data_IF_782911870403
#
_entry.id   IF_782911870403
#
_cell.length_a   1.000
_cell.length_b   1.000
_cell.length_c   1.000
_cell.angle_alpha   90.00
_cell.angle_beta   90.00
_cell.angle_gamma   90.00
#
_symmetry.space_group_name_H-M   'P 1'
#
loop_
_entity.id
_entity.type
_entity.pdbx_description
1 polymer ?
#
# COMPACT_ATOMS: atom_id res chain seq x y z
N UNK A 1 -13.38 -21.19 31.43
CA UNK A 1 -12.35 -20.33 32.27
C UNK A 1 -12.54 -19.37 31.05
N UNK A 2 -12.45 -18.47 32.69
CA UNK A 2 -12.44 -16.53 31.90
C UNK A 2 -10.93 -16.64 32.10
N UNK A 3 -10.50 -16.66 30.63
CA UNK A 3 -9.66 -15.87 30.05
C UNK A 3 -9.04 -14.50 30.42
N UNK A 4 -8.50 -13.96 31.37
CA UNK A 4 -8.29 -12.88 31.99
C UNK A 4 -7.71 -12.16 30.57
N UNK A 5 -7.64 -11.24 30.35
CA UNK A 5 -7.00 -10.49 29.15
C UNK A 5 -5.99 -9.42 29.98
N UNK A 6 -4.51 -9.83 29.13
CA UNK A 6 -3.67 -8.62 29.62
C UNK A 6 -3.60 -7.28 29.64
N UNK A 7 -3.40 -6.90 30.47
CA UNK A 7 -4.02 -5.26 30.64
C UNK A 7 -2.72 -4.39 30.31
N UNK A 8 -2.57 -3.56 29.59
CA UNK A 8 -1.37 -2.63 28.76
C UNK A 8 -1.71 -1.11 29.70
N UNK A 9 -0.73 -0.39 29.95
CA UNK A 9 -1.01 0.59 30.69
C UNK A 9 -0.17 1.83 30.05
N UNK A 10 0.09 2.87 30.21
CA UNK A 10 1.08 4.07 29.68
C UNK A 10 1.42 4.69 31.13
N UNK A 11 2.71 5.06 30.78
CA UNK A 11 3.20 5.50 32.59
C UNK A 11 4.48 6.60 31.08
N UNK A 12 4.41 8.40 31.89
CA UNK A 12 5.27 8.89 31.32
C UNK A 12 6.37 8.79 32.05
N UNK A 13 6.25 7.93 33.38
CA UNK A 13 7.68 7.81 34.27
C UNK A 13 8.68 6.78 33.94
N UNK A 14 9.70 6.87 34.38
CA UNK A 14 11.00 5.71 34.03
C UNK A 14 10.48 4.56 34.67
N UNK A 15 10.52 3.30 34.19
CA UNK A 15 10.48 1.89 35.02
C UNK A 15 11.01 1.77 36.25
N UNK A 16 10.73 1.00 37.00
CA UNK A 16 11.75 0.51 38.32
C UNK A 16 13.41 0.17 37.64
N UNK A 17 14.01 0.87 38.64
CA UNK A 17 15.20 0.75 38.65
C UNK A 17 16.11 -0.98 38.09
N UNK A 18 15.32 -2.29 38.72
CA UNK A 18 15.11 -3.26 38.55
C UNK A 18 14.97 -3.55 37.08
N UNK A 19 14.31 -2.96 36.21
CA UNK A 19 13.85 -3.36 34.92
C UNK A 19 15.32 -2.71 33.91
N UNK A 20 15.95 -1.95 34.34
CA UNK A 20 17.21 -0.79 33.63
C UNK A 20 16.26 0.42 33.10
N UNK A 21 17.02 1.77 33.29
CA UNK A 21 16.93 2.88 33.13
C UNK A 21 16.23 3.04 31.75
N UNK A 22 16.58 2.33 30.79
CA UNK A 22 15.57 2.48 29.60
C UNK A 22 14.91 1.54 29.37
N UNK A 23 14.02 1.26 30.27
CA UNK A 23 13.35 -0.37 30.12
C UNK A 23 11.89 0.29 29.26
N UNK A 24 11.85 0.12 28.09
CA UNK A 24 10.14 0.52 27.33
C UNK A 24 9.51 -0.31 27.80
N UNK A 25 9.56 -1.40 28.69
CA UNK A 25 8.24 -2.06 29.18
C UNK A 25 8.33 -3.10 30.17
N UNK A 26 7.88 -2.53 31.46
CA UNK A 26 7.57 -3.38 32.90
C UNK A 26 6.52 -4.57 32.51
N UNK A 27 6.59 -5.53 33.94
CA UNK A 27 5.32 -6.22 34.02
C UNK A 27 5.21 -6.20 36.04
N UNK A 28 4.00 -6.23 36.47
CA UNK A 28 3.65 -7.29 37.39
C UNK A 28 2.51 -7.93 37.80
N UNK A 29 1.66 -8.21 38.43
CA UNK A 29 0.61 -8.86 38.92
C UNK A 29 -0.57 -8.27 38.07
N UNK A 30 -0.92 -7.08 38.30
CA UNK A 30 -1.62 -6.54 37.30
C UNK A 30 -1.46 -6.72 35.63
N UNK A 31 -0.22 -6.26 35.12
CA UNK A 31 -0.04 -6.04 33.89
C UNK A 31 1.11 -5.75 33.11
N UNK A 32 1.06 -4.75 31.84
CA UNK A 32 2.27 -4.41 31.32
C UNK A 32 1.77 -3.07 31.55
N UNK A 33 3.14 -2.58 31.93
CA UNK A 33 3.38 -1.09 31.34
C UNK A 33 4.34 -0.18 30.55
N UNK A 34 4.08 0.21 29.60
CA UNK A 34 4.83 0.71 28.39
C UNK A 34 5.27 2.59 29.55
N UNK A 35 6.81 2.62 28.97
CA UNK A 35 7.56 3.48 29.42
C UNK A 35 7.62 4.46 28.49
N UNK A 36 7.07 5.85 28.38
CA UNK A 36 7.37 6.79 27.28
C UNK A 36 7.99 8.29 28.27
N UNK A 37 9.43 7.84 28.52
CA UNK A 37 10.29 8.79 28.48
C UNK A 37 11.19 9.81 27.77
N UNK A 38 10.90 9.23 26.23
CA UNK A 38 11.33 10.05 25.82
C UNK A 38 10.52 10.78 24.62
N UNK A 39 11.58 11.32 23.72
CA UNK A 39 10.82 11.79 22.27
C UNK A 39 10.55 10.56 21.34
N UNK A 40 9.39 10.48 20.42
CA UNK A 40 8.65 9.52 19.58
C UNK A 40 8.31 8.22 20.29
N UNK A 41 7.16 9.18 21.25
CA UNK A 41 6.33 8.04 21.90
C UNK A 41 5.33 6.96 21.20
N UNK A 42 4.35 7.74 19.82
CA UNK A 42 3.69 6.91 19.34
C UNK A 42 4.88 5.76 18.67
N UNK A 43 5.97 5.98 18.31
CA UNK A 43 7.04 4.78 17.76
C UNK A 43 7.43 3.87 18.99
N UNK A 44 7.58 4.69 20.03
CA UNK A 44 7.73 3.32 21.11
C UNK A 44 6.45 2.66 21.67
N UNK A 45 5.25 3.15 21.66
CA UNK A 45 3.90 2.30 21.84
C UNK A 45 4.01 1.50 20.55
N UNK A 46 4.45 1.81 19.46
CA UNK A 46 4.66 0.31 18.60
C UNK A 46 5.40 -0.59 18.67
N UNK A 47 6.78 -0.38 19.06
CA UNK A 47 8.08 -1.04 19.51
C UNK A 47 7.37 -1.65 20.78
N UNK A 48 7.04 -1.89 21.83
CA UNK A 48 6.24 -2.20 23.15
C UNK A 48 5.53 -3.12 22.59
N UNK A 49 4.48 -2.95 21.54
CA UNK A 49 3.16 -3.53 21.34
C UNK A 49 3.79 -4.64 20.47
N UNK A 50 4.79 -4.38 19.61
CA UNK A 50 6.13 -5.78 18.93
C UNK A 50 5.85 -6.61 19.83
N UNK A 51 6.71 -5.98 20.88
CA UNK A 51 7.67 -7.14 22.04
C UNK A 51 6.55 -7.87 22.51
N UNK A 52 5.32 -7.41 23.19
CA UNK A 52 4.20 -7.88 23.59
C UNK A 52 3.48 -9.27 22.90
N UNK A 53 3.37 -8.79 21.60
CA UNK A 53 3.62 -9.57 20.44
C UNK A 53 3.65 -11.15 20.21
N UNK A 54 5.74 -10.33 20.21
CA UNK A 54 6.37 -11.77 20.47
C UNK A 54 6.39 -12.12 22.11
N UNK A 55 6.10 -12.11 22.23
CA UNK A 55 5.79 -13.34 23.90
C UNK A 55 4.56 -13.85 23.84
N UNK A 56 3.76 -13.70 22.80
CA UNK A 56 2.79 -14.89 22.28
C UNK A 56 1.54 -13.98 23.21
N UNK A 57 1.19 -13.11 23.49
CA UNK A 57 0.35 -12.43 24.02
C UNK A 57 -0.66 -12.32 22.83
N UNK A 58 -1.77 -12.44 23.16
CA UNK A 58 -2.57 -12.46 21.81
C UNK A 58 -4.14 -11.49 22.36
N UNK A 59 -4.48 -11.55 23.18
CA UNK A 59 -5.45 -10.69 24.12
C UNK A 59 -5.43 -9.38 25.16
N UNK A 60 -5.51 -8.71 24.82
CA UNK A 60 -5.24 -7.44 25.46
C UNK A 60 -6.05 -6.58 25.34
N UNK A 61 -6.40 -5.58 26.82
CA UNK A 61 -7.02 -4.57 27.55
C UNK A 61 -6.37 -3.69 27.67
N UNK A 62 -6.50 -2.45 26.63
CA UNK A 62 -5.77 -1.10 26.90
C UNK A 62 -6.34 -0.14 28.08
N UNK A 63 -5.79 -0.16 29.50
CA UNK A 63 -6.00 0.12 30.63
C UNK A 63 -5.60 1.65 31.05
N UNK A 64 -6.05 2.45 32.12
CA UNK A 64 -5.58 3.57 32.36
C UNK A 64 -5.65 4.57 31.74
N UNK A 65 -4.74 5.95 31.65
CA UNK A 65 -4.95 7.34 31.61
C UNK A 65 -3.81 7.15 30.00
N UNK A 66 -3.98 8.55 28.92
CA UNK A 66 -2.84 8.26 28.10
C UNK A 66 -3.32 7.65 26.55
N UNK A 67 -4.38 7.31 26.69
CA UNK A 67 -4.90 6.52 25.18
C UNK A 67 -5.92 6.84 24.62
N UNK A 68 -5.07 7.90 23.54
CA UNK A 68 -6.19 8.35 22.47
C UNK A 68 -6.19 7.60 21.17
N UNK A 69 -6.69 8.27 19.92
CA UNK A 69 -7.01 7.89 18.97
C UNK A 69 -5.07 7.08 18.55
N UNK A 70 -4.02 7.78 18.55
CA UNK A 70 -2.81 8.30 17.49
C UNK A 70 -2.22 6.89 18.27
N UNK A 71 -1.97 6.81 19.73
CA UNK A 71 -1.91 6.03 20.72
C UNK A 71 -2.18 4.26 20.76
N UNK A 72 -3.68 4.60 20.50
CA UNK A 72 -4.07 3.25 20.31
C UNK A 72 -4.06 2.61 18.86
N UNK A 73 -4.18 3.45 17.59
CA UNK A 73 -3.40 2.98 16.48
C UNK A 73 -1.68 2.66 16.55
N UNK A 74 -0.93 3.51 16.89
CA UNK A 74 0.58 3.04 17.40
C UNK A 74 0.55 1.73 18.05
N UNK A 75 -0.12 1.06 18.64
CA UNK A 75 -0.22 -0.21 19.57
C UNK A 75 -0.78 -0.96 18.54
N UNK A 76 -1.87 -0.87 17.78
CA UNK A 76 -2.50 -1.53 16.72
C UNK A 76 -1.57 -2.21 16.01
N UNK A 77 -0.24 -1.28 15.27
CA UNK A 77 0.56 -0.86 14.22
C UNK A 77 1.32 -2.37 14.47
N UNK A 78 1.87 -1.81 15.89
CA UNK A 78 2.86 -2.88 16.41
C UNK A 78 2.46 -4.39 17.02
N UNK A 79 1.07 -4.49 17.59
CA UNK A 79 0.81 -5.93 18.00
C UNK A 79 -0.13 -6.82 17.38
N UNK A 80 -0.05 -6.28 15.58
CA UNK A 80 -0.44 -6.94 14.78
C UNK A 80 1.16 -8.11 14.01
N UNK A 81 0.98 -9.48 14.66
CA UNK A 81 1.96 -10.45 14.10
C UNK A 81 1.32 -11.09 12.79
N UNK A 82 2.25 -11.81 11.71
CA UNK A 82 1.38 -12.31 10.94
C UNK A 82 1.07 -13.51 11.29
N UNK A 83 0.51 -14.11 12.46
CA UNK A 83 0.26 -15.44 12.71
C UNK A 83 -0.38 -15.37 13.27
N UNK A 84 -1.91 -15.38 13.15
CA UNK A 84 -3.19 -15.94 14.36
C UNK A 84 -3.81 -14.71 14.71
N UNK A 85 -5.28 -14.70 15.47
CA UNK A 85 -5.74 -13.51 15.33
C UNK A 85 -5.07 -12.64 16.86
N UNK A 86 -4.94 -11.46 16.79
CA UNK A 86 -4.97 -10.37 17.96
C UNK A 86 -6.50 -9.92 17.99
N UNK A 87 -6.85 -9.53 19.73
CA UNK A 87 -7.51 -8.94 20.29
C UNK A 87 -7.50 -8.10 21.11
N UNK A 88 -7.62 -6.72 21.14
CA UNK A 88 -7.43 -5.59 21.55
C UNK A 88 -9.02 -5.07 22.32
N UNK A 89 -9.09 -4.99 23.72
CA UNK A 89 -10.05 -4.35 24.04
C UNK A 89 -9.90 -2.79 24.25
N UNK A 90 -10.00 -1.89 23.70
CA UNK A 90 -10.06 -0.72 23.44
C UNK A 90 -10.06 0.25 24.81
N UNK A 91 -9.16 1.35 25.67
CA UNK A 91 -9.50 2.15 26.34
C UNK A 91 -10.95 3.08 25.85
N UNK A 92 -11.34 3.78 26.27
CA UNK A 92 -12.44 4.81 26.11
C UNK A 92 -11.56 6.08 25.45
N UNK A 93 -12.79 5.71 24.14
CA UNK A 93 -12.58 7.08 23.03
C UNK A 93 -13.88 7.17 22.60
N UNK A 94 -13.25 8.76 22.22
CA UNK A 94 -14.84 9.59 21.79
C UNK A 94 -15.23 8.84 20.49
N UNK A 95 -16.45 8.57 20.34
CA UNK A 95 -17.37 8.10 19.19
C UNK A 95 -16.69 7.96 17.72
N UNK A 96 -16.02 9.64 17.21
CA UNK A 96 -15.73 9.31 16.62
C UNK A 96 -13.92 8.83 16.29
N UNK A 97 -13.54 9.15 16.97
CA UNK A 97 -12.14 8.80 16.97
C UNK A 97 -12.00 7.15 17.28
N UNK A 98 -13.17 6.73 17.63
CA UNK A 98 -13.09 5.67 17.70
C UNK A 98 -13.73 4.63 16.39
N UNK A 99 -14.41 5.41 15.77
CA UNK A 99 -15.11 5.35 14.26
C UNK A 99 -13.69 5.41 13.03
N UNK A 100 -12.71 5.94 13.79
CA UNK A 100 -11.67 6.48 12.81
C UNK A 100 -10.70 5.80 13.20
N UNK A 101 -10.55 4.77 14.15
CA UNK A 101 -9.74 4.00 14.71
C UNK A 101 -10.27 2.33 13.80
N UNK A 102 -11.26 2.15 13.90
CA UNK A 102 -11.71 0.92 13.35
C UNK A 102 -11.69 1.00 11.88
N UNK A 103 -12.05 2.51 11.43
CA UNK A 103 -11.70 2.47 9.67
C UNK A 103 -10.34 1.68 8.97
N UNK A 104 -9.64 2.95 9.90
CA UNK A 104 -8.09 2.67 9.89
C UNK A 104 -7.31 1.35 9.87
N UNK A 105 -8.09 0.66 11.04
CA UNK A 105 -7.72 -1.31 11.23
C UNK A 105 -8.08 -1.79 10.32
N UNK A 106 -9.56 -1.83 9.98
CA UNK A 106 -10.28 -2.33 8.32
C UNK A 106 -9.37 -2.06 7.17
N UNK A 107 -9.04 -1.05 6.74
CA UNK A 107 -8.44 -0.80 5.63
C UNK A 107 -6.96 -0.63 5.69
N UNK A 108 -6.32 -0.75 6.68
CA UNK A 108 -4.98 -0.65 6.57
C UNK A 108 -4.52 -2.26 7.01
N UNK A 109 -5.27 -3.16 7.28
CA UNK A 109 -5.15 -4.42 7.89
C UNK A 109 -4.99 -5.05 6.19
N UNK A 110 -6.46 -4.72 5.62
CA UNK A 110 -6.94 -4.96 4.21
C UNK A 110 -5.43 -5.29 3.27
N UNK A 111 -4.90 -4.03 3.13
CA UNK A 111 -3.94 -3.51 2.60
C UNK A 111 -2.55 -4.54 2.99
N UNK A 112 -1.81 -4.74 4.21
CA UNK A 112 -1.33 -5.51 4.51
C UNK A 112 -1.61 -7.04 4.51
N UNK A 113 -2.28 -7.96 4.65
CA UNK A 113 -3.27 -8.64 4.19
C UNK A 113 -3.05 -9.15 2.66
N UNK A 114 -3.64 -7.88 1.91
CA UNK A 114 -3.41 -8.02 0.42
C UNK A 114 -2.51 -8.29 -0.10
N UNK A 115 -0.67 -7.46 0.75
CA UNK A 115 0.43 -7.77 0.37
C UNK A 115 1.37 -9.12 0.74
N UNK A 116 0.79 -9.54 1.50
CA UNK A 116 1.44 -10.63 2.61
C UNK A 116 0.21 -11.76 1.86
N UNK A 117 -0.71 -11.78 1.40
CA UNK A 117 -1.03 -13.00 0.49
C UNK A 117 -0.34 -13.72 -0.43
N UNK A 118 -0.27 -15.03 -0.21
CA UNK A 118 0.89 -15.89 -1.12
C UNK A 118 0.07 -16.02 -2.49
N UNK A 119 0.96 -15.69 -3.64
CA UNK A 119 0.75 -15.20 -4.69
C UNK A 119 -0.09 -16.82 -5.52
N UNK A 120 -0.31 -17.56 -5.07
CA UNK A 120 -1.42 -18.77 -5.51
C UNK A 120 -2.73 -18.27 -4.99
N UNK A 121 -2.93 -17.18 -4.00
CA UNK A 121 -3.97 -16.82 -3.69
C UNK A 121 -4.60 -15.75 -4.10
N UNK A 122 -3.64 -14.66 -4.31
CA UNK A 122 -3.93 -13.53 -4.82
C UNK A 122 -3.41 -13.80 -6.30
N UNK A 123 -4.27 -14.04 -7.38
CA UNK A 123 -4.05 -13.93 -8.94
C UNK A 123 -4.62 -12.02 -9.24
N UNK A 124 -3.85 -11.84 -10.59
CA UNK A 124 -4.34 -10.39 -11.27
C UNK A 124 -5.88 -10.12 -11.10
N UNK A 125 -6.51 -11.05 -11.45
CA UNK A 125 -8.32 -10.56 -11.13
C UNK A 125 -8.62 -10.86 -9.87
N UNK A 126 -8.19 -11.44 -8.62
CA UNK A 126 -8.36 -11.21 -7.52
C UNK A 126 -8.25 -10.70 -6.87
N UNK A 127 -6.46 -9.60 -7.19
CA UNK A 127 -6.10 -8.54 -6.52
C UNK A 127 -7.79 -7.41 -7.05
N UNK A 128 -7.83 -7.07 -8.52
CA UNK A 128 -8.60 -6.41 -9.08
C UNK A 128 -10.29 -6.85 -8.20
N UNK A 129 -10.78 -8.10 -7.69
CA UNK A 129 -12.29 -8.08 -7.40
C UNK A 129 -11.86 -7.64 -5.69
N UNK A 130 -10.98 -8.12 -5.21
CA UNK A 130 -10.60 -7.42 -3.76
C UNK A 130 -10.88 -5.94 -3.26
N UNK A 131 -9.79 -5.40 -4.28
CA UNK A 131 -10.57 -3.95 -4.79
C UNK A 131 -11.37 -3.42 -4.57
N UNK A 132 -12.36 -3.92 -5.41
CA UNK A 132 -13.77 -3.90 -5.51
C UNK A 132 -14.69 -3.99 -4.41
N UNK A 133 -14.30 -5.36 -3.53
CA UNK A 133 -15.26 -5.70 -2.64
C UNK A 133 -14.82 -4.30 -1.36
N UNK A 134 -13.78 -4.41 -1.29
CA UNK A 134 -13.37 -2.98 -0.31
C UNK A 134 -13.74 -1.87 -0.65
N UNK A 135 -13.95 -1.12 -1.99
CA UNK A 135 -14.55 0.14 -1.63
C UNK A 135 -16.45 0.37 -1.29
N UNK A 136 -16.73 -1.30 -2.12
CA UNK A 136 -18.07 -1.50 -1.99
C UNK A 136 -18.70 -1.50 -0.44
N UNK A 137 -17.43 -2.11 0.18
CA UNK A 137 -17.92 -2.12 1.38
C UNK A 137 -17.73 -0.70 2.40
N UNK A 138 -16.86 0.05 1.74
CA UNK A 138 -16.79 1.86 2.61
C UNK A 138 -17.67 2.67 1.81
N UNK A 139 -18.31 2.53 0.49
CA UNK A 139 -19.27 3.19 -0.13
C UNK A 139 -19.65 2.88 -1.54
N UNK A 140 -20.45 1.95 -1.69
CA UNK A 140 -21.29 1.03 -2.65
C UNK A 140 -22.15 1.79 -4.09
N UNK A 141 -22.67 2.83 -3.22
CA UNK A 141 -23.13 3.45 -3.86
C UNK A 141 -22.94 4.66 -5.19
N UNK A 142 -21.69 4.54 -4.79
CA UNK A 142 -20.51 5.89 -5.22
C UNK A 142 -19.77 5.59 -6.25
N UNK A 143 -19.75 3.52 -6.19
CA UNK A 143 -18.59 3.24 -7.40
C UNK A 143 -19.27 3.10 -8.53
N UNK A 144 -18.37 2.75 -9.64
CA UNK A 144 -18.64 1.98 -10.65
C UNK A 144 -17.55 1.51 -11.28
N UNK A 145 -17.06 0.48 -12.00
CA UNK A 145 -15.98 0.18 -12.35
C UNK A 145 -15.93 -0.95 -13.74
N UNK A 146 -14.63 -0.93 -14.48
CA UNK A 146 -14.69 -2.01 -15.57
C UNK A 146 -13.68 -3.03 -15.03
N UNK A 147 -13.71 -4.08 -15.71
CA UNK A 147 -12.39 -5.00 -16.09
C UNK A 147 -12.07 -5.11 -16.91
N UNK A 148 -11.10 -4.98 -17.20
CA UNK A 148 -10.37 -5.46 -18.84
C UNK A 148 -9.37 -6.46 -18.91
N UNK A 149 -9.39 -7.98 -19.42
CA UNK A 149 -8.68 -8.79 -18.71
C UNK A 149 -8.07 -9.54 -19.92
N UNK A 150 -7.04 -10.18 -19.97
CA UNK A 150 -6.44 -11.07 -20.78
C UNK A 150 -6.48 -10.60 -22.20
N UNK A 151 -7.01 -11.18 -23.57
CA UNK A 151 -6.92 -10.84 -24.91
C UNK A 151 -7.74 -9.00 -25.38
N UNK A 152 -8.58 -9.20 -24.35
CA UNK A 152 -9.62 -7.51 -24.31
C UNK A 152 -8.74 -6.32 -24.11
N UNK A 153 -7.77 -6.96 -23.09
CA UNK A 153 -6.29 -5.86 -22.81
C UNK A 153 -5.77 -5.37 -24.02
N UNK A 154 -4.94 -6.97 -25.25
CA UNK A 154 -4.74 -6.34 -26.27
C UNK A 154 -5.64 -5.65 -27.29
N UNK A 155 -6.77 -6.10 -27.72
CA UNK A 155 -7.48 -5.87 -28.43
C UNK A 155 -7.89 -3.95 -28.32
N UNK A 156 -7.93 -3.49 -27.18
CA UNK A 156 -7.98 -2.41 -26.45
C UNK A 156 -6.89 -1.70 -26.39
N UNK A 157 -5.94 -2.08 -27.03
CA UNK A 157 -4.67 -1.09 -27.01
C UNK A 157 -4.08 -0.93 -25.36
N UNK A 158 -4.11 -1.79 -25.09
CA UNK A 158 -3.21 -1.87 -23.16
C UNK A 158 -2.07 -2.59 -23.16
N UNK A 159 -1.05 -2.40 -24.46
CA UNK A 159 0.14 -3.00 -24.08
C UNK A 159 0.96 -3.51 -23.79
N UNK A 160 0.73 -2.62 -22.72
CA UNK A 160 2.15 -2.79 -21.24
C UNK A 160 1.40 -4.33 -20.60
N UNK A 161 0.20 -3.84 -19.83
CA UNK A 161 -0.79 -4.64 -19.03
C UNK A 161 -0.59 -6.35 -20.02
N UNK A 162 -0.83 -6.30 -21.24
CA UNK A 162 -1.15 -7.68 -21.71
C UNK A 162 0.24 -8.25 -21.90
N UNK A 163 1.41 -7.59 -22.80
CA UNK A 163 2.59 -8.14 -22.94
C UNK A 163 3.20 -8.28 -21.94
N UNK A 164 3.09 -7.75 -20.47
CA UNK A 164 3.74 -8.60 -19.17
C UNK A 164 3.00 -9.57 -18.71
N UNK A 165 1.69 -9.95 -18.77
CA UNK A 165 1.14 -10.79 -17.86
C UNK A 165 0.84 -11.83 -19.06
N UNK A 166 0.65 -11.90 -20.63
CA UNK A 166 1.09 -12.90 -21.05
C UNK A 166 1.51 -14.08 -21.50
N UNK A 167 2.95 -13.97 -20.48
CA UNK A 167 3.28 -15.12 -20.15
C UNK A 167 2.66 -16.09 -19.28
N UNK A 168 2.17 -15.79 -18.58
CA UNK A 168 0.95 -16.31 -16.95
C UNK A 168 0.16 -17.08 -17.48
N UNK A 169 -0.63 -18.34 -16.84
CA UNK A 169 -1.71 -18.78 -17.26
C UNK A 169 -3.14 -18.28 -16.59
N UNK A 170 -2.27 -17.16 -15.64
CA UNK A 170 -3.36 -16.49 -15.13
C UNK A 170 -3.21 -14.83 -15.67
N UNK A 171 -4.61 -14.68 -16.21
CA UNK A 171 -4.74 -13.79 -17.19
C UNK A 171 -4.99 -12.42 -16.62
N UNK A 172 -3.92 -11.19 -17.37
CA UNK A 172 -3.48 -9.72 -16.87
C UNK A 172 -4.69 -9.13 -16.71
N UNK A 173 -5.14 -8.01 -16.28
CA UNK A 173 -6.12 -7.13 -15.63
C UNK A 173 -5.89 -5.66 -15.89
N UNK A 174 -6.98 -5.05 -16.10
CA UNK A 174 -6.56 -3.54 -16.11
C UNK A 174 -8.12 -3.45 -14.68
N UNK A 175 -8.36 -3.26 -14.09
CA UNK A 175 -9.06 -2.31 -13.26
C UNK A 175 -9.35 -1.21 -13.33
N UNK A 176 -10.32 -0.41 -13.86
CA UNK A 176 -10.88 0.92 -13.97
C UNK A 176 -11.93 1.47 -12.94
N UNK A 177 -11.57 1.88 -11.83
CA UNK A 177 -13.05 2.45 -10.97
C UNK A 177 -12.97 3.84 -10.70
N UNK A 178 -14.16 4.00 -10.46
CA UNK A 178 -15.27 5.28 -10.60
C UNK A 178 -15.18 5.52 -9.49
N UNK A 179 -14.96 6.18 -8.24
CA UNK A 179 -15.34 6.70 -7.25
C UNK A 179 -16.38 8.49 -7.50
N UNK A 180 -17.56 8.12 -7.13
CA UNK A 180 -17.97 9.55 -7.68
C UNK A 180 -19.17 9.83 -6.60
N UNK A 181 -19.05 10.07 -5.11
CA UNK A 181 -19.82 10.41 -4.24
C UNK A 181 -21.03 11.57 -4.62
N UNK A 182 -20.75 12.39 -5.81
CA UNK A 182 -21.63 13.45 -5.72
C UNK A 182 -22.87 13.97 -6.93
N UNK A 183 -23.22 12.53 -6.89
CA UNK A 183 -24.31 12.06 -7.46
C UNK A 183 -24.74 12.79 -8.89
N UNK A 184 -23.44 13.06 -9.53
CA UNK A 184 -23.67 13.91 -11.07
C UNK A 184 -22.56 13.03 -11.67
N UNK A 185 -22.49 12.19 -12.58
CA UNK A 185 -22.23 11.44 -13.55
C UNK A 185 -21.19 12.57 -14.78
N UNK A 186 -21.24 13.82 -14.84
CA UNK A 186 -20.49 14.68 -15.16
C UNK A 186 -19.44 15.28 -14.56
N UNK A 187 -19.79 15.29 -13.34
CA UNK A 187 -18.98 15.44 -11.66
C UNK A 187 -17.15 15.39 -12.40
N UNK A 188 -16.38 16.73 -12.40
CA UNK A 188 -14.98 16.71 -12.86
C UNK A 188 -14.21 15.65 -12.11
N UNK A 189 -13.03 14.73 -12.37
CA UNK A 189 -12.21 14.25 -11.93
C UNK A 189 -11.20 14.74 -11.15
N UNK A 190 -10.95 14.94 -10.02
CA UNK A 190 -10.10 15.63 -9.36
C UNK A 190 -8.91 15.15 -9.04
N UNK A 191 -9.02 13.68 -8.95
CA UNK A 191 -7.59 12.71 -8.76
C UNK A 191 -7.52 12.02 -9.78
N UNK A 192 -6.82 10.98 -10.33
CA UNK A 192 -6.64 9.69 -10.22
C UNK A 192 -5.33 9.23 -10.05
N UNK A 193 -5.73 7.64 -9.15
CA UNK A 193 -4.82 7.32 -8.69
C UNK A 193 -4.46 5.78 -9.56
N UNK A 194 -3.03 5.60 -9.62
CA UNK A 194 -2.57 4.20 -10.17
C UNK A 194 -1.43 3.41 -9.71
N UNK A 195 -1.77 2.13 -9.31
CA UNK A 195 -1.28 1.19 -8.76
C UNK A 195 -0.27 0.35 -9.53
N UNK A 196 0.77 -0.39 -9.71
CA UNK A 196 1.37 -1.24 -10.00
C UNK A 196 0.86 -2.35 -8.69
N UNK A 197 0.17 -3.40 -9.86
CA UNK A 197 -0.70 -4.82 -9.72
C UNK A 197 0.39 -5.70 -9.83
N UNK A 198 2.15 -6.26 -9.56
CA UNK A 198 2.49 -6.88 -10.36
C UNK A 198 2.44 -8.96 -9.20
N UNK A 199 1.39 -9.15 -9.33
CA UNK A 199 0.78 -10.07 -8.28
C UNK A 199 1.65 -11.04 -8.20
N UNK A 200 3.12 -11.31 -9.17
CA UNK A 200 4.14 -12.36 -8.75
C UNK A 200 4.98 -11.38 -9.92
N UNK A 201 6.37 -11.20 -9.44
CA UNK A 201 7.49 -10.93 -10.49
C UNK A 201 8.59 -11.95 -10.92
N UNK A 202 8.92 -12.97 -11.81
CA UNK A 202 9.79 -14.07 -11.21
C UNK A 202 11.20 -13.11 -11.88
N UNK A 203 10.97 -11.62 -12.62
CA UNK A 203 11.81 -10.81 -13.58
C UNK A 203 11.70 -11.32 -14.95
N UNK A 204 10.73 -12.33 -15.33
CA UNK A 204 10.76 -12.78 -16.72
C UNK A 204 12.07 -13.53 -17.30
N UNK A 205 12.40 -13.39 -18.25
CA UNK A 205 13.53 -13.73 -19.13
C UNK A 205 14.85 -13.52 -18.20
N UNK A 206 14.99 -11.97 -17.85
CA UNK A 206 15.53 -11.42 -16.55
C UNK A 206 15.81 -11.99 -15.31
N UNK A 207 15.64 -13.24 -15.42
CA UNK A 207 15.21 -13.90 -13.77
C UNK A 207 15.79 -13.64 -12.60
N UNK A 208 15.13 -13.48 -12.14
CA UNK A 208 15.59 -13.15 -10.25
C UNK A 208 16.58 -14.51 -9.65
N UNK A 209 17.22 -14.02 -8.91
CA UNK A 209 17.94 -15.19 -8.15
C UNK A 209 16.44 -15.17 -6.93
N UNK A 210 16.88 -16.80 -6.51
CA UNK A 210 15.64 -17.12 -5.79
C UNK A 210 15.81 -16.13 -4.24
N UNK A 211 16.73 -15.34 -3.48
CA UNK A 211 17.08 -14.74 -2.54
C UNK A 211 16.35 -13.29 -2.79
N UNK A 212 15.69 -13.15 -3.93
CA UNK A 212 15.27 -11.53 -4.40
C UNK A 212 13.81 -11.71 -4.89
N UNK A 213 13.86 -13.17 -5.65
CA UNK A 213 12.39 -13.39 -5.82
C UNK A 213 11.04 -13.67 -4.67
N UNK A 214 11.76 -14.54 -3.43
CA UNK A 214 10.76 -14.79 -2.44
C UNK A 214 9.83 -14.14 -1.93
N UNK A 215 10.27 -12.57 -1.87
CA UNK A 215 9.15 -11.70 -1.40
C UNK A 215 8.49 -10.93 -2.54
N UNK A 216 8.72 -11.46 -4.03
CA UNK A 216 8.05 -10.99 -4.99
C UNK A 216 6.42 -11.03 -5.27
N UNK A 217 5.57 -11.71 -4.05
CA UNK A 217 4.55 -12.05 -3.97
C UNK A 217 3.88 -10.73 -3.36
N UNK A 218 4.91 -9.06 -3.25
CA UNK A 218 4.38 -7.76 -2.27
C UNK A 218 4.51 -6.96 -3.77
N UNK A 219 4.79 -7.81 -4.93
CA UNK A 219 5.14 -6.25 -5.77
C UNK A 219 4.02 -5.93 -6.68
N UNK A 220 2.65 -5.88 -5.98
CA UNK A 220 1.07 -5.38 -6.39
C UNK A 220 1.03 -4.46 -5.08
N UNK A 221 2.41 -3.72 -4.30
CA UNK A 221 2.01 -3.09 -3.09
C UNK A 221 1.59 -1.87 -3.43
N UNK A 222 2.09 -1.39 -4.49
CA UNK A 222 1.38 -0.08 -5.18
C UNK A 222 -0.24 0.15 -5.25
N UNK A 223 -0.68 -1.08 -6.15
CA UNK A 223 -2.08 -1.58 -6.35
C UNK A 223 -3.05 -1.32 -4.92
N UNK A 224 -2.22 -2.45 -3.87
CA UNK A 224 -3.17 -2.35 -2.49
C UNK A 224 -3.14 -0.94 -1.94
N UNK A 225 -1.72 -0.27 -1.94
CA UNK A 225 -1.73 1.05 -1.20
C UNK A 225 -2.47 2.54 -2.02
N UNK A 226 -2.55 2.65 -2.80
CA UNK A 226 -3.89 3.41 -3.52
C UNK A 226 -5.39 2.88 -3.57
N UNK A 227 -5.60 1.39 -3.58
CA UNK A 227 -6.65 0.97 -3.17
C UNK A 227 -7.11 1.48 -1.70
N UNK A 228 -6.37 1.03 -0.73
CA UNK A 228 -6.18 1.32 0.70
C UNK A 228 -6.57 3.11 0.59
N UNK A 229 -5.63 3.68 0.01
CA UNK A 229 -5.58 5.31 0.37
C UNK A 229 -6.90 5.72 -0.07
N UNK A 230 -7.66 5.27 -1.24
CA UNK A 230 -9.05 5.82 -1.56
C UNK A 230 -9.96 5.20 -0.55
N UNK A 231 -9.75 4.57 -0.47
CA UNK A 231 -10.79 3.62 0.56
C UNK A 231 -11.08 4.57 2.21
N UNK A 232 -10.00 4.68 2.54
CA UNK A 232 -9.76 5.20 3.52
C UNK A 232 -10.31 7.53 3.62
N UNK A 233 -9.94 7.89 2.23
CA UNK A 233 -10.06 8.55 1.85
C UNK A 233 -11.78 8.69 2.11
N UNK A 234 -12.34 7.81 1.34
CA UNK A 234 -13.84 7.41 0.97
C UNK A 234 -14.54 7.50 2.16
N UNK A 235 -13.92 6.67 3.58
CA UNK A 235 -14.38 6.38 4.54
C UNK A 235 -14.70 7.45 5.47
N UNK A 236 -13.31 8.66 5.27
CA UNK A 236 -13.48 9.68 5.87
C UNK A 236 -14.29 11.33 5.53
N UNK A 237 -15.20 10.89 4.67
CA UNK A 237 -16.29 11.74 3.60
C UNK A 237 -15.73 12.18 2.37
N UNK A 238 -14.59 12.02 1.50
CA UNK A 238 -14.18 12.51 0.61
C UNK A 238 -15.68 12.46 -0.29
N UNK A 239 -16.17 14.06 -0.85
CA UNK A 239 -16.25 14.75 -1.34
C UNK A 239 -16.20 14.54 -2.82
N UNK A 240 -14.91 14.40 -3.60
CA UNK A 240 -14.44 14.33 -4.66
C UNK A 240 -14.36 13.23 -5.52
N UNK A 241 -14.63 13.30 -6.75
CA UNK A 241 -14.94 12.13 -7.68
C UNK A 241 -13.50 11.79 -8.16
N UNK A 242 -12.87 10.84 -7.72
CA UNK A 242 -11.66 10.31 -7.90
C UNK A 242 -11.80 9.20 -8.69
N UNK A 243 -10.73 8.83 -9.49
CA UNK A 243 -10.34 7.41 -10.63
C UNK A 243 -9.47 6.51 -9.96
N UNK A 244 -9.45 5.31 -10.05
CA UNK A 244 -8.39 4.54 -9.51
C UNK A 244 -8.33 3.25 -10.49
N UNK A 245 -6.92 3.21 -10.72
CA UNK A 245 -6.22 2.60 -12.08
C UNK A 245 -5.46 1.41 -11.26
N UNK A 246 -5.79 -0.15 -12.04
CA UNK A 246 -5.24 -0.87 -10.82
C UNK A 246 -4.57 -1.47 -12.03
N UNK A 247 -3.01 -1.98 -12.66
CA UNK A 247 -2.58 -2.45 -13.53
C UNK A 247 -1.71 -3.77 -12.89
N UNK A 248 -2.69 -4.70 -13.30
CA UNK A 248 -2.12 -6.46 -12.67
C UNK A 248 -1.94 -7.02 -13.77
N UNK A 249 -0.97 -7.97 -13.19
CA UNK A 249 -0.08 -8.91 -14.53
C UNK A 249 0.68 -9.57 -13.10
N UNK A 250 1.16 -11.30 -14.21
CA UNK A 250 1.93 -12.03 -13.29
C UNK A 250 3.29 -11.52 -14.47
N UNK A 251 3.99 -11.56 -14.09
CA UNK A 251 5.99 -11.46 -14.80
C UNK A 251 6.15 -12.85 -15.02
N UNK A 252 5.90 -13.39 -15.09
CA UNK A 252 5.93 -15.04 -15.49
C UNK A 252 7.51 -15.61 -16.82
N UNK A 253 7.91 -16.88 -16.53
CA UNK A 253 8.62 -17.10 -17.41
C UNK A 253 7.62 -18.28 -18.45
N UNK A 254 7.87 -18.30 -19.80
CA UNK A 254 7.14 -19.35 -20.74
C UNK A 254 7.66 -19.36 -22.03
N UNK A 255 6.80 -19.92 -22.67
CA UNK A 255 7.32 -19.55 -24.50
C UNK A 255 6.50 -18.86 -24.80
N UNK A 256 5.20 -17.99 -24.11
CA UNK A 256 4.20 -16.95 -24.70
C UNK A 256 5.28 -15.68 -23.71
N UNK A 257 6.23 -15.64 -23.11
CA UNK A 257 6.32 -14.61 -22.23
C UNK A 257 7.51 -13.53 -23.31
N UNK A 258 7.34 -12.52 -23.04
CA UNK A 258 7.91 -10.87 -23.69
C UNK A 258 9.39 -10.97 -23.25
N UNK A 259 10.16 -10.36 -24.27
CA UNK A 259 11.47 -11.11 -24.78
C UNK A 259 12.12 -9.72 -24.41
N UNK A 260 13.44 -9.66 -24.30
CA UNK A 260 14.63 -8.31 -24.45
C UNK A 260 14.66 -8.76 -25.60
N UNK A 261 14.67 -7.42 -26.13
CA UNK A 261 14.62 -6.67 -27.95
C UNK A 261 13.20 -7.00 -28.42
N UNK A 262 12.11 -7.56 -27.72
CA UNK A 262 10.72 -7.03 -27.92
C UNK A 262 10.43 -5.11 -28.10
N UNK A 263 9.28 -4.85 -29.27
CA UNK A 263 9.42 -3.63 -28.98
C UNK A 263 7.75 -3.56 -28.58
N UNK A 264 7.53 -2.54 -27.79
CA UNK A 264 5.49 -2.18 -27.66
C UNK A 264 5.49 -1.14 -27.99
N UNK A 265 4.62 -0.71 -28.54
CA UNK A 265 3.46 0.14 -29.06
C UNK A 265 2.31 0.41 -28.34
N UNK A 266 2.31 1.50 -27.44
CA UNK A 266 1.55 2.19 -26.52
C UNK A 266 0.36 2.77 -27.93
N UNK A 267 -0.96 2.75 -26.80
CA UNK A 267 -2.17 3.48 -27.96
C UNK A 267 -2.02 5.03 -28.14
N UNK A 268 -1.17 5.60 -27.41
CA UNK A 268 -0.77 7.07 -27.68
C UNK A 268 0.26 6.99 -28.83
N UNK A 269 0.67 5.97 -29.23
CA UNK A 269 1.46 6.24 -30.35
C UNK A 269 3.20 5.54 -29.92
N UNK A 270 3.55 6.20 -28.43
CA UNK A 270 5.00 5.93 -27.93
C UNK A 270 4.99 4.03 -28.37
N UNK A 271 6.59 4.34 -28.59
CA UNK A 271 7.26 2.72 -28.31
C UNK A 271 7.91 2.58 -27.66
N UNK A 272 8.50 1.76 -27.12
CA UNK A 272 9.64 1.19 -26.13
C UNK A 272 9.95 -0.31 -26.42
N UNK A 273 11.04 -0.22 -26.61
CA UNK A 273 11.93 -1.62 -26.70
C UNK A 273 12.38 -1.76 -25.35
N UNK A 274 12.29 -3.71 -24.69
CA UNK A 274 12.44 -3.91 -24.27
C UNK A 274 13.56 -4.22 -24.13
N UNK A 275 14.84 -3.38 -22.99
CA UNK A 275 16.11 -4.12 -22.97
C UNK A 275 16.22 -4.85 -21.41
N UNK A 276 14.98 -5.04 -20.24
CA UNK A 276 15.12 -5.76 -19.45
C UNK A 276 13.49 -5.99 -19.26
N UNK A 277 13.53 -7.46 -18.83
CA UNK A 277 12.10 -8.23 -18.77
C UNK A 277 11.64 -7.90 -17.13
N UNK A 278 13.19 -7.40 -16.16
CA UNK A 278 12.89 -7.14 -14.79
C UNK A 278 11.88 -5.66 -14.58
N UNK A 279 12.12 -5.49 -15.44
CA UNK A 279 11.59 -3.83 -15.38
C UNK A 279 9.95 -3.76 -16.30
N UNK A 280 8.93 -4.37 -15.61
CA UNK A 280 7.51 -4.99 -16.13
C UNK A 280 6.64 -3.63 -15.54
N UNK A 281 7.00 -3.60 -14.13
CA UNK A 281 6.10 -2.61 -13.59
C UNK A 281 5.95 -1.32 -14.23
N UNK A 282 7.41 -0.46 -15.06
CA UNK A 282 7.13 0.45 -15.56
C UNK A 282 6.14 0.34 -17.11
N UNK A 283 6.30 -0.73 -17.56
CA UNK A 283 5.34 -1.17 -18.71
C UNK A 283 3.64 -1.33 -18.30
N UNK A 284 3.26 -1.91 -17.46
CA UNK A 284 2.29 -1.43 -16.72
C UNK A 284 1.44 -0.92 -16.58
N UNK A 285 2.10 0.25 -15.85
CA UNK A 285 2.08 1.85 -15.24
C UNK A 285 1.75 2.54 -16.10
N UNK A 286 2.55 2.49 -17.29
CA UNK A 286 2.39 3.32 -18.69
C UNK A 286 0.64 3.25 -19.03
N UNK A 287 0.00 2.02 -19.25
CA UNK A 287 -1.28 1.66 -19.82
C UNK A 287 -2.33 3.05 -18.67
N UNK A 288 -2.08 2.04 -17.41
CA UNK A 288 -2.86 3.37 -16.54
C UNK A 288 -2.46 4.25 -16.31
N UNK A 289 -1.20 5.25 -16.48
CA UNK A 289 -0.88 6.52 -16.69
C UNK A 289 -1.60 6.97 -17.84
N UNK A 290 -1.33 6.33 -18.83
CA UNK A 290 -2.37 7.08 -20.31
C UNK A 290 -3.83 7.28 -19.72
N UNK A 291 -4.36 6.19 -19.27
CA UNK A 291 -5.95 6.72 -19.22
C UNK A 291 -6.14 7.54 -17.93
N UNK A 292 -5.28 7.49 -17.25
CA UNK A 292 -5.32 8.86 -15.72
C UNK A 292 -5.03 10.30 -16.84
N UNK A 293 -3.94 10.11 -17.60
CA UNK A 293 -3.88 11.36 -18.47
C UNK A 293 -5.18 11.85 -19.35
N UNK A 294 -5.97 11.11 -19.44
CA UNK A 294 -7.19 11.06 -20.59
C UNK A 294 -8.06 11.87 -19.61
N UNK A 295 -7.87 11.77 -18.47
CA UNK A 295 -9.16 12.38 -17.38
C UNK A 295 -8.62 13.74 -17.33
N UNK A 296 -7.89 14.34 -17.58
CA UNK A 296 -7.72 16.15 -17.36
C UNK A 296 -7.49 16.03 -16.02
N UNK A 297 -7.24 15.32 -15.07
CA UNK A 297 -7.64 15.40 -13.71
C UNK A 297 -6.20 16.49 -12.65
N UNK A 298 -6.39 17.32 -12.60
CA UNK A 298 -5.85 18.18 -12.00
C UNK A 298 -4.23 17.24 -11.07
N UNK A 299 -4.46 16.10 -10.58
CA UNK A 299 -3.45 15.52 -9.85
C UNK A 299 -3.59 14.19 -10.24
N UNK A 300 -2.40 13.25 -10.71
CA UNK A 300 -1.99 11.65 -10.86
C UNK A 300 -1.45 11.48 -9.67
N UNK A 301 -1.56 10.70 -8.73
CA UNK A 301 -0.98 9.80 -7.92
C UNK A 301 -0.49 8.37 -8.80
N UNK A 302 0.74 7.62 -8.86
CA UNK A 302 0.76 6.44 -9.38
C UNK A 302 1.58 6.15 -7.71
N UNK A 303 1.49 4.38 -7.49
CA UNK A 303 2.45 4.10 -6.44
C UNK A 303 2.79 2.93 -6.91
N UNK A 304 3.63 2.30 -7.01
CA UNK A 304 4.65 1.20 -7.32
C UNK A 304 6.08 0.68 -6.18
N UNK A 305 5.94 -0.55 -6.28
CA UNK A 305 7.30 -1.44 -5.30
C UNK A 305 8.00 -1.34 -6.57
N UNK A 306 8.78 -0.31 -7.08
CA UNK A 306 9.48 0.36 -8.77
C UNK A 306 10.67 -0.65 -9.32
N UNK A 307 11.30 0.04 -8.00
CA UNK A 307 12.41 -0.23 -8.02
C UNK A 307 13.48 -0.63 -6.78
N UNK A 308 14.30 -1.60 -6.52
CA UNK A 308 15.13 -1.54 -5.20
C UNK A 308 16.15 -0.60 -5.06
N UNK A 309 16.36 0.57 -5.91
CA UNK A 309 17.47 1.58 -6.01
C UNK A 309 16.88 2.40 -4.80
N UNK A 310 15.61 3.11 -4.91
CA UNK A 310 14.54 3.55 -3.73
C UNK A 310 15.71 3.37 -2.24
N UNK A 311 15.35 2.13 -2.24
CA UNK A 311 14.79 0.78 -0.44
C UNK A 311 16.83 1.36 -0.54
N UNK A 312 17.43 1.57 -1.45
CA UNK A 312 18.75 1.08 -1.16
C UNK A 312 19.01 2.80 -1.14
N UNK A 313 18.71 4.03 -1.43
CA UNK A 313 18.95 5.12 -1.09
C UNK A 313 18.32 5.29 0.40
N UNK A 314 17.24 4.95 1.07
CA UNK A 314 16.39 5.46 1.90
C UNK A 314 16.67 4.37 3.20
N UNK A 315 16.53 2.93 3.13
CA UNK A 315 16.62 2.44 3.70
C UNK A 315 15.12 1.62 3.69
N UNK A 316 14.36 0.93 4.63
CA UNK A 316 13.31 0.62 4.89
C UNK A 316 12.10 1.32 5.67
N UNK A 317 12.40 2.33 6.38
CA UNK A 317 11.58 3.04 7.10
C UNK A 317 11.11 4.34 6.03
N UNK A 318 11.38 4.69 4.92
CA UNK A 318 11.16 5.86 4.55
C UNK A 318 10.49 5.27 3.00
N UNK A 319 9.39 5.96 2.41
CA UNK A 319 8.48 6.36 1.05
C UNK A 319 9.68 7.14 0.33
N UNK A 320 9.79 6.81 -0.91
CA UNK A 320 10.27 7.66 -2.25
C UNK A 320 9.18 8.69 -2.69
N UNK A 321 9.32 9.82 -2.96
CA UNK A 321 8.85 10.59 -3.33
C UNK A 321 9.50 11.35 -4.81
N UNK A 322 8.62 11.29 -5.48
CA UNK A 322 8.88 11.89 -6.82
C UNK A 322 8.08 12.55 -7.57
N UNK A 323 8.94 14.23 -7.63
CA UNK A 323 7.46 15.29 -8.77
C UNK A 323 8.41 16.04 -8.98
N UNK A 324 8.14 16.72 -10.35
CA UNK A 324 8.69 17.72 -10.75
C UNK A 324 7.86 18.67 -10.24
N UNK A 325 6.66 18.95 -9.67
CA UNK A 325 6.12 19.94 -8.97
C UNK A 325 6.38 19.98 -7.36
N UNK A 326 6.78 21.20 -7.61
CA UNK A 326 7.55 21.41 -6.01
C UNK A 326 6.80 21.70 -5.15
N UNK A 327 5.26 22.35 -5.57
CA UNK A 327 4.34 22.69 -4.61
C UNK A 327 3.33 21.31 -4.05
N UNK A 328 3.10 20.62 -5.30
CA UNK A 328 2.70 19.41 -4.77
C UNK A 328 3.51 18.35 -4.03
N UNK A 329 4.88 18.30 -4.26
CA UNK A 329 5.70 17.67 -3.42
C UNK A 329 5.77 17.47 -1.64
N UNK A 330 5.80 19.04 -1.52
CA UNK A 330 5.94 19.55 -0.54
C UNK A 330 4.56 19.36 0.28
N UNK A 331 3.28 19.58 -0.26
CA UNK A 331 2.02 19.24 0.35
C UNK A 331 1.71 17.99 0.58
N UNK A 332 2.19 17.19 -0.20
CA UNK A 332 2.36 15.32 0.04
C UNK A 332 3.29 15.43 1.26
N UNK A 333 4.44 16.18 1.66
CA UNK A 333 5.74 15.78 2.70
C UNK A 333 4.78 16.22 3.64
N UNK A 334 4.19 17.31 3.78
CA UNK A 334 3.29 18.02 5.28
C UNK A 334 2.43 17.39 5.56
N UNK A 335 1.41 16.48 4.72
CA UNK A 335 0.51 15.27 4.59
C UNK A 335 1.12 14.27 5.83
N UNK A 336 2.14 13.47 5.41
CA UNK A 336 2.66 12.49 5.43
C UNK A 336 3.47 12.85 6.62
N UNK A 337 3.67 13.95 7.27
CA UNK A 337 4.70 14.46 8.45
C UNK A 337 3.28 14.37 9.49
N UNK A 338 1.94 14.99 8.90
CA UNK A 338 1.10 14.78 9.80
C UNK A 338 0.22 13.72 10.15
N UNK A 339 0.14 12.44 9.27
CA UNK A 339 -0.45 11.32 9.57
C UNK A 339 1.01 10.42 10.23
N UNK A 340 2.15 10.50 10.09
CA UNK A 340 3.25 10.13 10.89
C UNK A 340 3.91 9.27 9.68
N UNK A 341 3.96 9.24 8.87
CA UNK A 341 4.16 8.09 7.21
C UNK A 341 5.35 9.26 6.71
N UNK A 342 6.78 8.25 7.08
CA UNK A 342 7.81 9.44 6.64
C UNK A 342 8.58 8.85 5.21
N UNK A 343 8.14 9.94 4.11
CA UNK A 343 8.64 10.15 3.22
C UNK A 343 9.52 10.90 3.09
N UNK A 344 10.36 10.74 1.51
CA UNK A 344 11.54 11.55 1.39
C UNK A 344 11.53 11.75 0.07
N UNK A 345 11.29 13.01 -0.18
CA UNK A 345 12.03 13.19 -1.79
C UNK A 345 13.41 12.95 -2.41
N UNK A 346 13.22 12.12 -3.83
CA UNK A 346 14.21 11.64 -3.86
C UNK A 346 14.31 12.99 -5.36
N UNK A 347 15.91 13.34 -6.50
CA UNK A 347 15.75 14.35 -7.13
C UNK A 347 15.23 13.73 -8.62
N UNK A 348 14.50 14.48 -9.09
CA UNK A 348 13.60 13.56 -10.83
C UNK A 348 14.59 15.47 -11.29
N UNK A 349 14.58 14.98 -12.83
CA UNK A 349 15.33 16.30 -13.41
C UNK A 349 15.24 15.52 -14.65
N UNK A 350 14.93 16.66 -15.91
CA UNK A 350 15.20 16.68 -16.90
C UNK A 350 16.01 15.85 -17.73
N UNK A 351 17.59 15.74 -17.05
CA UNK A 351 18.80 15.47 -18.33
C UNK A 351 18.67 13.78 -17.70
N UNK A 352 18.03 13.12 -16.70
CA UNK A 352 17.73 11.77 -17.07
C UNK A 352 16.87 11.21 -17.73
N UNK A 353 16.39 11.72 -18.75
CA UNK A 353 15.25 11.69 -19.92
C UNK A 353 16.69 10.91 -21.29
N UNK A 354 17.74 11.93 -20.91
CA UNK A 354 18.75 11.71 -21.81
C UNK A 354 19.66 10.45 -22.28
N UNK A 355 19.50 9.42 -20.54
CA UNK A 355 20.23 8.18 -20.52
C UNK A 355 18.92 6.92 -20.50
N UNK A 356 18.07 7.23 -21.25
CA UNK A 356 17.12 6.37 -21.75
C UNK A 356 17.27 5.96 -23.29
N UNK A 357 18.61 5.63 -23.86
CA UNK A 357 18.28 5.65 -25.35
C UNK A 357 17.21 4.54 -25.65
N UNK A 358 16.83 4.56 -26.82
CA UNK A 358 16.84 3.37 -27.52
C UNK A 358 17.03 2.94 -28.94
N UNK A 359 17.59 1.61 -29.21
CA UNK A 359 18.56 1.48 -30.54
C UNK A 359 17.72 1.76 -31.78
#
# INVERSE_FOLDING_TARGET
>A
MTTELMQVSLSHNPADARWGEKALLSSDAEGMTIHLTGNGKLGAIQRAARKIDGQGIKRIKLAGEGWGLEQSWAFWQGFRGPKGQRSVEWAELPENEKTELEQRIKIIDWVRDTINAPAEDLSPEQLAKNAIDLMCAVSCDAISYRITKGEDLREQGYAGIYTVGRGSDRAPVLLALDYNPTGNPDAPVMACLVGKGITFDSGGYSLKQSAFMDSMKSDMGGAATVTGALALAAARGLKQRVKLYLCCADNMVSGNAFKLGDIIRYRNGKTVEIMNTDAEGRLVLADGLIDAAEQNAPLIIDAATLTGAAKTALGNDYHALFSFDDELAQALLNSAQSEHEPFWRLPLAEFHRSQLPSN
#
